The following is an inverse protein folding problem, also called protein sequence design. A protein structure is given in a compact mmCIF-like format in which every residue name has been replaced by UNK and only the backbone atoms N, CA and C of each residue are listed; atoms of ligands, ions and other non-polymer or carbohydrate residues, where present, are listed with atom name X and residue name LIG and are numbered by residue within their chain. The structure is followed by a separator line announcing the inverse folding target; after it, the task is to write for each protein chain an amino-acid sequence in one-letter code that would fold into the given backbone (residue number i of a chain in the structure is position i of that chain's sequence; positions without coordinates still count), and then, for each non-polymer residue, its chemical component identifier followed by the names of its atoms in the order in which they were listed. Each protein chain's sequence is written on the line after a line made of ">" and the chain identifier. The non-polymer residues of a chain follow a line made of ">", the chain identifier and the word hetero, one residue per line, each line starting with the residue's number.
data_IF_150310815021
#
_entry.id   IF_150310815021
#
_cell.length_a   1.000
_cell.length_b   1.000
_cell.length_c   1.000
_cell.angle_alpha   90.00
_cell.angle_beta   90.00
_cell.angle_gamma   90.00
#
_symmetry.space_group_name_H-M   'P 1'
#
loop_
_entity.id
_entity.type
_entity.pdbx_description
1 polymer ?
#
# COMPACT_ATOMS: atom_id res chain seq x y z
N UNK A 1 55.86 42.52 -4.81
CA UNK A 1 54.90 41.15 -5.69
C UNK A 1 54.60 40.38 -4.61
N UNK A 2 53.66 39.47 -4.61
CA UNK A 2 52.05 39.77 -5.60
C UNK A 2 50.72 39.31 -4.29
N UNK A 3 50.00 39.84 -4.13
CA UNK A 3 48.85 39.18 -3.79
C UNK A 3 48.59 38.29 -4.63
N UNK A 4 47.62 37.46 -4.30
CA UNK A 4 46.71 36.52 -5.36
C UNK A 4 45.62 35.31 -4.31
N UNK A 5 44.55 35.79 -4.30
CA UNK A 5 43.07 35.45 -3.51
C UNK A 5 42.40 34.38 -4.55
N UNK A 6 42.13 33.09 -4.33
CA UNK A 6 41.05 32.22 -4.84
C UNK A 6 40.59 31.29 -3.36
N UNK A 7 39.73 31.69 -2.68
CA UNK A 7 37.22 31.60 -3.45
C UNK A 7 37.84 29.71 -3.39
N UNK A 8 36.55 29.60 -2.28
CA UNK A 8 35.65 29.29 -2.50
C UNK A 8 35.67 27.74 -3.07
N UNK A 9 35.53 26.87 -2.29
CA UNK A 9 34.66 26.00 -2.02
C UNK A 9 33.69 25.11 -1.34
N UNK A 10 32.22 25.65 -1.45
CA UNK A 10 31.39 25.02 -0.11
C UNK A 10 31.05 23.70 -0.52
N UNK A 11 31.52 23.07 0.52
CA UNK A 11 31.21 21.29 0.25
C UNK A 11 29.45 21.27 0.40
N UNK A 12 29.20 21.64 -0.41
CA UNK A 12 27.58 21.51 -0.84
C UNK A 12 27.59 19.66 -0.53
N UNK A 13 27.28 19.48 0.51
CA UNK A 13 27.07 17.55 0.65
C UNK A 13 25.68 17.30 -0.04
N UNK A 14 25.78 16.91 -1.81
CA UNK A 14 25.01 16.56 -2.38
C UNK A 14 24.61 14.81 -1.90
N UNK A 15 23.80 15.02 -1.24
CA UNK A 15 22.78 13.87 -0.78
C UNK A 15 22.55 12.69 -1.98
N UNK A 16 23.70 12.73 -3.04
CA UNK A 16 23.30 11.55 -4.08
C UNK A 16 22.88 10.50 -3.32
N UNK A 17 22.23 10.40 -2.49
CA UNK A 17 21.59 8.75 -2.29
C UNK A 17 21.11 7.95 -3.35
N UNK A 18 21.79 6.99 -3.85
CA UNK A 18 21.57 6.26 -4.83
C UNK A 18 20.24 5.69 -4.87
N UNK A 19 19.19 6.60 -5.73
CA UNK A 19 18.09 6.24 -6.06
C UNK A 19 18.03 5.00 -6.91
N UNK A 20 17.91 3.78 -5.48
CA UNK A 20 18.41 2.39 -5.74
C UNK A 20 16.45 2.03 -6.25
N UNK A 21 17.18 1.77 -8.13
CA UNK A 21 16.13 1.68 -8.81
C UNK A 21 15.48 -0.15 -7.98
N UNK A 22 13.73 0.27 -7.85
CA UNK A 22 13.30 -1.22 -7.26
C UNK A 22 13.75 -2.42 -8.34
N UNK A 23 14.56 -3.57 -7.65
CA UNK A 23 15.23 -4.43 -7.70
C UNK A 23 13.89 -5.53 -8.40
N UNK A 24 13.82 -5.49 -9.60
CA UNK A 24 12.77 -6.55 -10.24
C UNK A 24 12.36 -7.95 -9.83
N UNK A 25 13.74 -8.40 -8.39
CA UNK A 25 13.48 -9.94 -8.01
C UNK A 25 12.38 -9.36 -7.07
N UNK A 26 12.38 -8.03 -6.09
CA UNK A 26 11.12 -8.21 -4.97
C UNK A 26 9.74 -7.32 -5.68
N UNK A 27 9.24 -8.53 -6.61
CA UNK A 27 8.30 -7.99 -6.84
C UNK A 27 6.94 -8.67 -6.14
N UNK A 28 6.05 -7.80 -5.79
CA UNK A 28 4.70 -8.29 -3.97
C UNK A 28 4.41 -9.05 -5.44
N UNK A 29 4.93 -10.80 -5.17
CA UNK A 29 3.92 -11.86 -5.97
C UNK A 29 3.24 -11.69 -6.95
N UNK A 30 3.69 -10.42 -8.03
CA UNK A 30 3.52 -10.45 -9.19
C UNK A 30 2.30 -9.68 -9.47
N UNK A 31 1.38 -8.80 -8.22
CA UNK A 31 0.89 -7.81 -8.06
C UNK A 31 1.11 -6.32 -8.95
N UNK A 32 0.08 -5.77 -9.54
CA UNK A 32 0.48 -4.86 -10.37
C UNK A 32 -0.40 -3.40 -10.23
N UNK A 33 -1.85 -4.26 -9.21
CA UNK A 33 -2.86 -3.26 -8.38
C UNK A 33 -2.95 -3.46 -6.98
N UNK A 34 -3.08 -2.86 -6.07
CA UNK A 34 -3.51 -2.98 -5.01
C UNK A 34 -4.05 -1.58 -4.13
N UNK A 35 -5.05 -1.83 -3.51
CA UNK A 35 -5.89 -0.92 -2.75
C UNK A 35 -6.26 -1.58 -1.69
N UNK A 36 -6.30 -1.14 -0.54
CA UNK A 36 -6.55 -1.56 0.58
C UNK A 36 -7.03 -0.32 1.55
N UNK A 37 -8.55 -0.34 1.85
CA UNK A 37 -8.82 0.71 2.83
C UNK A 37 -9.42 -0.12 4.27
N UNK A 38 -9.76 0.33 5.02
CA UNK A 38 -9.63 -0.02 6.28
C UNK A 38 -10.45 1.22 7.58
N UNK A 39 -11.60 1.09 7.43
CA UNK A 39 -12.40 2.14 8.44
C UNK A 39 -12.54 1.12 10.00
N UNK A 40 -11.45 1.82 10.80
CA UNK A 40 -11.37 0.91 12.20
C UNK A 40 -12.53 2.29 13.07
N UNK A 41 -12.43 1.30 14.19
CA UNK A 41 -13.22 1.91 15.15
C UNK A 41 -12.69 3.17 16.00
N UNK A 42 -12.82 4.08 16.66
CA UNK A 42 -12.41 5.62 16.82
C UNK A 42 -12.11 6.61 15.97
N UNK A 43 -12.66 6.46 15.05
CA UNK A 43 -12.32 7.13 13.38
C UNK A 43 -11.01 7.05 12.68
N UNK A 44 -9.97 5.89 13.07
CA UNK A 44 -9.43 5.63 12.87
C UNK A 44 -9.56 5.24 11.23
N UNK A 45 -8.26 5.41 10.26
CA UNK A 45 -8.87 4.94 8.64
C UNK A 45 -7.06 4.69 8.11
N UNK A 46 -7.16 3.55 7.60
CA UNK A 46 -5.90 2.99 7.07
C UNK A 46 -6.48 2.86 5.63
N UNK A 47 -5.39 3.64 4.53
CA UNK A 47 -5.52 3.37 3.26
C UNK A 47 -4.42 3.21 2.67
N UNK A 48 -4.06 2.16 1.81
CA UNK A 48 -3.30 2.01 1.16
C UNK A 48 -2.79 1.56 -0.01
N UNK A 49 -2.08 2.52 -1.13
CA UNK A 49 -2.41 2.34 -3.14
C UNK A 49 -1.28 1.85 -2.94
N UNK A 50 -1.19 0.73 -3.68
CA UNK A 50 0.20 0.39 -4.51
C UNK A 50 -0.45 0.20 -6.49
N UNK A 51 0.30 1.09 -7.22
CA UNK A 51 0.05 0.59 -8.64
C UNK A 51 1.74 0.51 -9.37
N UNK A 52 1.62 -0.78 -10.16
CA UNK A 52 2.93 -0.82 -11.09
C UNK A 52 2.53 -0.61 -12.41
N UNK A 53 3.47 -0.05 -13.19
CA UNK A 53 2.97 0.45 -14.51
C UNK A 53 4.43 0.67 -15.11
N UNK A 54 4.34 -0.27 -16.58
CA UNK A 54 5.70 -0.31 -17.22
C UNK A 54 7.00 0.08 -16.54
N UNK A 55 6.96 -1.10 -15.89
CA UNK A 55 8.41 -1.14 -14.49
C UNK A 55 8.55 0.24 -13.80
N UNK A 56 7.63 0.72 -13.43
CA UNK A 56 7.58 2.35 -12.15
C UNK A 56 6.90 1.26 -11.75
N UNK A 57 7.19 1.58 -10.35
CA UNK A 57 5.70 1.34 -9.02
C UNK A 57 5.53 2.55 -8.72
N UNK A 58 4.46 2.76 -7.83
CA UNK A 58 3.82 4.34 -7.34
C UNK A 58 3.34 3.37 -6.10
N UNK A 59 3.67 4.03 -5.04
CA UNK A 59 2.33 3.86 -3.74
C UNK A 59 2.07 5.28 -2.95
N UNK A 60 1.07 5.00 -2.11
CA UNK A 60 0.29 6.16 -1.37
C UNK A 60 0.00 5.12 -0.13
N UNK A 61 0.44 5.43 1.36
CA UNK A 61 -0.17 5.20 2.90
C UNK A 61 -0.51 6.12 3.69
N UNK A 62 -1.94 5.90 3.83
CA UNK A 62 -2.72 7.00 4.64
C UNK A 62 -3.00 6.46 5.69
N UNK A 63 -2.55 6.72 7.07
CA UNK A 63 -3.13 6.21 8.04
C UNK A 63 -3.88 7.87 9.19
N UNK A 64 -4.99 7.61 9.17
CA UNK A 64 -5.42 9.03 9.66
C UNK A 64 -6.38 8.06 11.36
N UNK A 65 -5.80 9.23 12.69
CA UNK A 65 -6.35 8.40 13.68
C UNK A 65 -6.98 10.16 14.35
N UNK A 66 -8.38 10.29 14.55
CA UNK A 66 -8.51 11.24 15.21
C UNK A 66 -8.82 12.75 14.54
N UNK A 67 -7.49 13.31 15.17
CA UNK A 67 -6.79 14.49 14.42
C UNK A 67 -5.32 14.40 14.17
N UNK A 68 -4.72 13.47 13.79
CA UNK A 68 -3.72 13.23 13.32
C UNK A 68 -3.45 12.22 12.38
N UNK A 69 -2.94 12.63 11.06
CA UNK A 69 -2.90 12.09 9.82
C UNK A 69 -1.43 11.86 8.89
N UNK A 70 -0.99 10.94 8.95
CA UNK A 70 0.37 10.48 8.95
C UNK A 70 -0.05 10.12 6.93
N UNK A 71 1.00 10.72 6.14
CA UNK A 71 0.69 9.90 4.72
C UNK A 71 2.29 10.09 4.60
N UNK A 72 2.99 9.07 3.56
CA UNK A 72 3.78 8.34 3.23
C UNK A 72 3.67 8.45 1.13
N UNK A 73 4.66 8.66 0.75
CA UNK A 73 4.07 8.47 -0.90
C UNK A 73 5.75 8.70 -1.58
N UNK A 74 5.38 8.09 -2.52
CA UNK A 74 6.45 7.69 -3.46
C UNK A 74 7.23 6.49 -2.92
N UNK A 75 8.75 6.45 -3.14
CA UNK A 75 9.45 5.44 -3.38
C UNK A 75 9.57 4.67 -1.90
N UNK A 76 9.52 5.80 -0.57
CA UNK A 76 8.96 5.05 0.97
C UNK A 76 7.86 4.98 0.97
N UNK A 77 6.67 4.93 0.12
CA UNK A 77 5.84 4.30 0.05
C UNK A 77 6.04 3.43 -0.16
N UNK A 78 5.95 2.99 -1.80
CA UNK A 78 6.36 1.90 -2.15
C UNK A 78 7.14 0.86 -1.99
N UNK A 79 8.58 1.28 -1.18
CA UNK A 79 9.12 0.27 -0.37
C UNK A 79 8.33 -0.45 0.79
N UNK A 80 7.36 0.38 1.68
CA UNK A 80 6.31 -0.08 2.53
C UNK A 80 5.59 -1.01 2.24
N UNK A 81 5.06 -0.57 1.21
CA UNK A 81 3.77 -1.51 0.35
C UNK A 81 4.39 -2.86 -0.28
N UNK A 82 5.64 -2.65 -0.68
CA UNK A 82 5.96 -4.28 -1.10
C UNK A 82 6.23 -4.90 -0.05
N UNK A 83 6.97 -4.49 0.78
CA UNK A 83 7.34 -4.89 2.30
C UNK A 83 6.02 -5.70 3.09
N UNK A 84 5.11 -4.98 2.82
CA UNK A 84 3.72 -5.72 3.49
C UNK A 84 3.02 -6.55 3.07
N UNK A 85 2.77 -6.81 1.68
CA UNK A 85 2.49 -7.29 0.44
C UNK A 85 3.20 -8.70 0.20
N UNK A 86 4.69 -8.77 0.58
CA UNK A 86 5.50 -10.06 0.31
C UNK A 86 5.40 -10.71 1.81
N UNK A 87 5.19 -9.59 2.76
CA UNK A 87 4.81 -10.34 4.48
C UNK A 87 3.62 -11.10 4.57
N UNK A 88 2.75 -10.31 3.71
CA UNK A 88 1.27 -10.84 3.87
C UNK A 88 0.85 -11.93 3.15
N UNK A 89 2.26 -12.29 1.81
CA UNK A 89 2.30 -13.41 1.32
C UNK A 89 1.05 -13.83 0.16
N UNK A 90 0.66 -12.55 -0.44
CA UNK A 90 -1.19 -12.60 -1.54
C UNK A 90 -0.28 -13.41 -2.56
N UNK A 91 -1.96 -14.21 -2.61
CA UNK A 91 -1.20 -15.03 -4.00
C UNK A 91 -2.74 -14.90 -4.72
N UNK A 92 -2.67 -15.26 -6.20
CA UNK A 92 -3.85 -15.12 -7.22
C UNK A 92 -4.70 -16.34 -7.06
N UNK A 93 -4.81 -17.47 -5.99
CA UNK A 93 -5.44 -18.45 -5.29
C UNK A 93 -6.14 -18.62 -4.69
N UNK A 94 -6.13 -17.16 -3.98
CA UNK A 94 -6.92 -17.66 -2.64
C UNK A 94 -7.91 -16.68 -2.59
N UNK A 95 -9.18 -16.66 -2.05
CA UNK A 95 -10.30 -15.77 -1.90
C UNK A 95 -10.10 -14.61 -1.26
N UNK A 96 -10.92 -13.89 -1.99
CA UNK A 96 -10.68 -12.43 -1.30
C UNK A 96 -10.93 -11.80 0.25
N UNK A 97 -11.84 -12.89 0.77
CA UNK A 97 -11.45 -12.91 2.21
C UNK A 97 -10.27 -13.41 2.79
N UNK A 98 -9.82 -14.63 2.18
CA UNK A 98 -8.60 -15.16 2.99
C UNK A 98 -7.21 -14.04 2.65
N UNK A 99 -7.31 -13.00 1.46
CA UNK A 99 -6.15 -12.03 1.39
C UNK A 99 -6.08 -10.62 2.22
N UNK A 100 -7.77 -11.08 2.49
CA UNK A 100 -7.74 -9.95 3.57
C UNK A 100 -7.51 -9.89 4.96
N UNK A 101 -7.97 -11.29 5.29
CA UNK A 101 -7.19 -11.41 6.82
C UNK A 101 -5.81 -11.59 7.01
N UNK A 102 -4.97 -11.51 6.10
CA UNK A 102 -3.33 -12.14 5.91
C UNK A 102 -2.95 -10.49 5.91
N UNK A 103 -3.82 -9.10 5.41
CA UNK A 103 -3.32 -8.20 4.87
C UNK A 103 -4.02 -7.30 6.32
N UNK A 104 -4.85 -7.68 6.92
CA UNK A 104 -5.50 -7.76 8.28
C UNK A 104 -4.28 -7.77 9.17
N UNK A 105 -3.64 -9.52 9.66
CA UNK A 105 -2.57 -9.93 10.41
C UNK A 105 -1.55 -8.71 10.02
N UNK A 106 -0.68 -8.98 8.79
CA UNK A 106 0.22 -8.24 8.79
C UNK A 106 0.34 -6.63 8.96
N UNK A 107 -0.61 -6.26 8.94
CA UNK A 107 -1.09 -4.56 9.52
C UNK A 107 -1.59 -4.22 10.87
N UNK A 108 -1.60 -5.34 11.58
CA UNK A 108 -2.02 -5.80 13.37
C UNK A 108 -3.01 -5.26 13.47
N UNK A 109 -4.02 -5.27 12.24
CA UNK A 109 -5.38 -4.82 12.61
C UNK A 109 -6.32 -6.07 12.75
N UNK A 110 -6.92 -5.78 13.96
CA UNK A 110 -8.11 -6.48 14.69
C UNK A 110 -9.36 -6.65 14.12
N UNK A 111 -10.04 -7.59 13.70
CA UNK A 111 -11.49 -7.64 12.69
C UNK A 111 -12.56 -7.29 13.61
N UNK A 112 -12.24 -7.27 15.19
CA UNK A 112 -13.23 -6.44 15.70
C UNK A 112 -12.91 -5.19 15.73
N UNK A 113 -12.18 -4.59 15.47
CA UNK A 113 -12.27 -3.20 15.37
C UNK A 113 -12.23 -2.62 13.91
N UNK A 114 -12.71 -3.13 12.81
CA UNK A 114 -13.34 -3.26 11.98
C UNK A 114 -14.81 -2.50 11.37
N UNK A 115 -14.88 -1.31 10.95
CA UNK A 115 -16.17 -0.86 10.70
C UNK A 115 -16.31 -1.25 9.21
N UNK A 116 -15.62 -0.78 8.80
CA UNK A 116 -15.52 -0.85 6.57
C UNK A 116 -14.67 -1.05 6.49
N UNK A 117 -14.75 -2.19 5.34
CA UNK A 117 -13.07 -2.94 4.43
C UNK A 117 -13.15 -2.78 3.00
N UNK A 118 -12.15 -2.05 2.49
CA UNK A 118 -12.65 -2.18 0.92
C UNK A 118 -11.30 -3.00 0.99
N UNK A 119 -11.05 -3.88 -0.40
CA UNK A 119 -9.92 -4.20 -0.51
C UNK A 119 -9.80 -5.06 -2.16
N UNK A 120 -9.22 -4.69 -3.06
CA UNK A 120 -8.58 -5.10 -4.61
C UNK A 120 -7.83 -5.04 -4.67
N UNK A 121 -7.48 -6.39 -5.35
CA UNK A 121 -5.54 -6.58 -6.24
C UNK A 121 -5.80 -7.23 -7.19
N UNK A 122 -5.14 -6.73 -8.05
CA UNK A 122 -5.04 -7.19 -9.23
C UNK A 122 -3.73 -7.93 -9.64
N UNK A 123 -3.30 -9.22 -9.99
CA UNK A 123 -2.00 -9.71 -9.98
C UNK A 123 -2.11 -9.90 -12.15
N UNK A 124 -0.57 -9.79 -11.86
CA UNK A 124 0.11 -9.70 -13.52
C UNK A 124 -0.54 -10.64 -13.94
N UNK A 125 -1.23 -11.96 -13.78
CA UNK A 125 -1.97 -13.50 -14.38
C UNK A 125 -3.47 -12.83 -14.74
N UNK A 126 -4.07 -11.21 -14.92
CA UNK A 126 -4.94 -10.54 -15.40
C UNK A 126 -6.29 -11.21 -14.06
N UNK A 127 -6.09 -12.19 -12.89
CA UNK A 127 -6.98 -12.39 -11.85
C UNK A 127 -7.29 -10.88 -11.19
N UNK A 128 -8.52 -10.75 -10.64
CA UNK A 128 -8.61 -9.67 -9.83
C UNK A 128 -9.34 -10.21 -8.83
N UNK A 129 -8.94 -9.87 -7.21
CA UNK A 129 -9.53 -9.94 -5.91
C UNK A 129 -10.08 -8.82 -5.58
N UNK A 130 -11.57 -8.75 -5.29
CA UNK A 130 -12.30 -8.06 -4.38
C UNK A 130 -13.22 -7.76 -3.73
N UNK A 131 -13.09 -7.24 -2.20
CA UNK A 131 -14.07 -7.32 -1.28
C UNK A 131 -14.37 -6.03 -0.68
N UNK A 132 -15.56 -5.92 -0.34
CA UNK A 132 -16.02 -4.56 0.20
C UNK A 132 -16.70 -5.17 1.40
N UNK A 133 -16.23 -4.67 2.49
CA UNK A 133 -17.28 -5.08 3.61
C UNK A 133 -18.17 -3.71 4.51
N UNK A 134 -19.13 -3.40 4.55
CA UNK A 134 -19.85 -1.83 5.41
C UNK A 134 -20.42 -3.15 5.98
N UNK A 135 -20.22 -2.19 7.85
CA UNK A 135 -21.04 -2.85 8.75
C UNK A 135 -21.84 -1.90 9.26
N UNK A 136 -22.61 -0.72 8.49
CA UNK A 136 -23.96 -0.21 8.48
C UNK A 136 -25.08 -1.10 8.52
N UNK A 137 -25.17 -1.35 9.20
CA UNK A 137 -26.53 -3.04 9.27
C UNK A 137 -27.60 -2.31 8.42
N UNK A 138 -27.76 -2.55 7.30
CA UNK A 138 -28.56 -2.84 6.39
C UNK A 138 -28.48 -4.30 5.86
N UNK A 139 -29.68 -5.30 5.99
CA UNK A 139 -30.37 -6.39 5.18
C UNK A 139 -30.24 -6.25 3.86
N UNK A 140 -29.28 -6.52 2.90
CA UNK A 140 -29.85 -6.75 1.36
C UNK A 140 -28.37 -7.31 1.04
N UNK A 141 -28.32 -8.18 0.15
CA UNK A 141 -28.85 -8.54 -1.20
C UNK A 141 -28.50 -10.18 -1.26
N UNK A 142 -30.00 -11.05 -1.34
CA UNK A 142 -29.99 -12.50 -1.62
C UNK A 142 -29.17 -12.44 -2.83
N UNK A 143 -28.09 -13.59 -3.06
CA UNK A 143 -27.84 -13.95 -3.92
C UNK A 143 -28.91 -14.98 -5.02
N UNK A 144 -30.20 -14.28 -5.63
CA UNK A 144 -30.87 -14.79 -6.75
C UNK A 144 -29.94 -14.78 -7.57
N UNK A 145 -29.34 -16.22 -7.68
CA UNK A 145 -28.31 -16.90 -8.87
C UNK A 145 -29.53 -17.09 -9.71
N UNK A 146 -30.06 -16.04 -10.96
CA UNK A 146 -31.31 -16.20 -11.97
C UNK A 146 -30.98 -17.05 -13.10
N UNK A 147 -31.26 -18.32 -13.14
CA UNK A 147 -31.60 -19.62 -14.01
C UNK A 147 -32.72 -19.55 -15.20
#
# INVERSE_FOLDING_TARGET
>A
MQISWTSGTKDKVEDKRPEAKPNPEQNAGGIVEFEFEAGLTGKQKVQLEYKQKKGAAQAEVEISAKKDKEKLKGQQAVQYVEKLLGEAGLTDSMSSREAAEKLMTALDINKDQIKELGLKIKFSSGKQLKLEIDNDDEDDDEDNDDE
#
